data_IF_254948314005
#
_entry.id   IF_254948314005
#
_cell.length_a   1.000
_cell.length_b   1.000
_cell.length_c   1.000
_cell.angle_alpha   90.00
_cell.angle_beta   90.00
_cell.angle_gamma   90.00
#
_symmetry.space_group_name_H-M   'P 1'
#
loop_
_entity.id
_entity.type
_entity.pdbx_description
1 polymer ?
#
# COMPACT_ATOMS: atom_id res chain seq x y z
N UNK A 1 31.42 29.02 11.58
CA UNK A 1 31.94 27.81 11.70
C UNK A 1 33.44 27.52 11.43
N UNK A 2 33.95 26.90 12.13
CA UNK A 2 35.44 27.18 12.36
C UNK A 2 35.73 26.58 10.97
N UNK A 3 37.12 26.94 10.75
CA UNK A 3 38.01 26.85 9.45
C UNK A 3 38.33 25.74 8.59
N UNK A 4 37.84 24.69 9.68
CA UNK A 4 37.91 23.46 9.02
C UNK A 4 37.11 21.88 8.79
N UNK A 5 35.83 22.94 8.63
CA UNK A 5 34.59 22.16 8.53
C UNK A 5 34.76 21.55 6.73
N UNK A 6 34.71 20.49 6.39
CA UNK A 6 34.81 20.26 5.18
C UNK A 6 32.94 19.73 5.12
N UNK A 7 32.16 20.03 4.56
CA UNK A 7 30.83 19.42 4.05
C UNK A 7 31.07 18.56 3.13
N UNK A 8 30.83 17.48 3.05
CA UNK A 8 30.61 15.94 2.43
C UNK A 8 29.37 15.90 2.08
N UNK A 9 28.87 15.64 0.64
CA UNK A 9 27.32 14.93 0.28
C UNK A 9 27.13 13.82 0.50
N UNK A 10 26.53 13.25 1.56
CA UNK A 10 26.17 11.92 1.76
C UNK A 10 25.07 11.74 0.58
N UNK A 11 25.04 10.17 0.13
CA UNK A 11 24.09 9.97 -0.33
C UNK A 11 22.68 9.49 0.55
N UNK A 12 21.70 10.15 -0.02
CA UNK A 12 20.42 9.86 0.26
C UNK A 12 20.45 8.12 0.50
N UNK A 13 20.51 7.11 1.22
CA UNK A 13 20.36 6.07 0.89
C UNK A 13 19.05 5.08 0.95
N UNK A 14 18.38 5.83 2.09
CA UNK A 14 17.10 5.13 1.70
C UNK A 14 15.94 5.66 1.08
N UNK A 15 16.52 7.16 0.09
CA UNK A 15 15.53 7.39 -0.77
C UNK A 15 16.07 7.05 -2.06
N UNK A 16 17.81 6.31 -1.76
CA UNK A 16 18.08 6.08 -3.26
C UNK A 16 17.34 4.65 -3.16
N UNK A 17 17.50 3.65 -2.17
CA UNK A 17 16.95 2.39 -1.75
C UNK A 17 15.03 2.42 -2.46
N UNK A 18 14.09 3.27 -1.87
CA UNK A 18 12.85 3.86 -1.95
C UNK A 18 12.51 4.40 -3.58
N UNK A 19 13.84 4.51 -4.25
CA UNK A 19 13.68 4.84 -5.94
C UNK A 19 14.05 3.69 -6.95
N UNK A 20 14.99 3.08 -5.94
CA UNK A 20 15.74 1.68 -7.15
C UNK A 20 14.53 0.61 -6.62
N UNK A 21 13.72 0.91 -5.99
CA UNK A 21 12.71 -0.60 -5.47
C UNK A 21 11.16 0.07 -6.19
N UNK A 22 11.38 1.28 -7.18
CA UNK A 22 10.52 1.47 -8.38
C UNK A 22 11.17 0.78 -9.32
N UNK A 23 11.83 0.02 -9.82
CA UNK A 23 12.86 -0.23 -10.82
C UNK A 23 12.18 -1.08 -12.09
N UNK A 24 10.72 -1.22 -12.08
CA UNK A 24 9.80 -1.71 -12.72
C UNK A 24 9.84 -0.41 -14.04
N UNK A 25 10.14 -0.61 -15.31
CA UNK A 25 10.06 0.99 -16.30
C UNK A 25 8.62 -0.23 -16.76
N UNK A 26 7.62 1.25 -16.70
CA UNK A 26 6.46 0.97 -17.57
C UNK A 26 5.94 1.90 -18.17
N UNK A 27 5.42 2.00 -19.24
CA UNK A 27 4.95 2.71 -20.37
C UNK A 27 3.29 2.72 -20.30
N UNK A 28 2.97 4.12 -20.12
CA UNK A 28 1.35 4.93 -19.88
C UNK A 28 1.48 6.12 -20.62
N UNK A 29 0.35 6.59 -21.15
CA UNK A 29 -0.37 7.30 -21.51
C UNK A 29 -0.75 8.38 -20.99
N UNK A 30 -0.61 8.06 -19.58
CA UNK A 30 -1.14 9.35 -18.81
C UNK A 30 -0.42 8.91 -17.27
N UNK A 31 -0.25 9.82 -16.74
CA UNK A 31 -0.16 9.94 -15.39
C UNK A 31 -1.39 9.07 -14.22
N UNK A 32 -2.40 9.33 -15.39
CA UNK A 32 -3.58 8.70 -14.88
C UNK A 32 -3.80 7.05 -14.94
N UNK A 33 -3.07 6.75 -15.49
CA UNK A 33 -3.22 5.12 -16.32
C UNK A 33 -2.53 4.28 -14.78
N UNK A 34 -1.85 5.08 -14.33
CA UNK A 34 -1.11 4.21 -13.13
C UNK A 34 -2.04 4.45 -12.00
N UNK A 35 -2.58 3.78 -11.46
CA UNK A 35 -3.28 3.64 -10.47
C UNK A 35 -2.34 4.53 -9.23
N UNK A 36 -2.47 5.14 -7.81
CA UNK A 36 -1.49 5.75 -7.42
C UNK A 36 -0.22 4.80 -6.54
N UNK A 37 -1.25 3.81 -6.79
CA UNK A 37 -0.28 2.11 -6.11
C UNK A 37 1.03 1.92 -6.90
N UNK A 38 0.37 1.90 -8.18
CA UNK A 38 1.88 1.35 -9.40
C UNK A 38 2.57 2.19 -10.20
N UNK A 39 2.29 3.42 -9.41
CA UNK A 39 3.75 4.58 -9.32
C UNK A 39 4.59 4.73 -8.06
N UNK A 40 4.00 3.60 -6.89
CA UNK A 40 5.10 3.46 -6.13
C UNK A 40 6.05 2.06 -6.52
N UNK A 41 5.73 1.30 -7.12
CA UNK A 41 6.52 0.38 -7.82
C UNK A 41 7.00 0.14 -9.10
N UNK A 42 6.90 1.21 -9.90
CA UNK A 42 6.88 1.43 -11.31
C UNK A 42 7.44 3.07 -10.97
N UNK A 43 8.29 2.87 -12.34
CA UNK A 43 8.93 4.51 -12.82
C UNK A 43 7.94 4.53 -14.12
N UNK A 44 7.08 5.40 -14.35
CA UNK A 44 6.80 5.80 -15.65
C UNK A 44 7.03 7.43 -15.92
N UNK A 45 6.72 7.83 -17.14
CA UNK A 45 6.72 9.10 -17.60
C UNK A 45 5.31 8.92 -18.82
N UNK A 46 4.08 9.91 -18.52
CA UNK A 46 3.45 9.89 -19.02
C UNK A 46 3.22 10.11 -20.38
N UNK A 47 3.00 9.49 -21.52
CA UNK A 47 2.98 9.32 -23.39
C UNK A 47 4.43 9.21 -23.41
N UNK A 48 5.37 8.11 -22.97
CA UNK A 48 6.49 7.87 -23.26
C UNK A 48 6.44 6.46 -23.16
N UNK A 49 6.31 5.75 -24.55
CA UNK A 49 6.28 4.52 -24.80
C UNK A 49 7.49 3.70 -25.54
N UNK A 50 8.71 4.63 -24.87
CA UNK A 50 9.88 4.00 -25.28
C UNK A 50 10.99 3.81 -24.13
N UNK A 51 11.52 2.16 -23.82
CA UNK A 51 12.05 1.74 -22.91
C UNK A 51 13.31 2.38 -22.79
N UNK A 52 14.13 2.69 -24.05
CA UNK A 52 15.21 3.34 -23.47
C UNK A 52 15.24 4.64 -23.48
N UNK A 53 14.40 5.53 -23.57
CA UNK A 53 14.04 7.03 -23.39
C UNK A 53 13.80 6.76 -21.77
N UNK A 54 12.80 5.51 -21.13
CA UNK A 54 12.41 6.02 -20.04
C UNK A 54 13.38 5.37 -19.05
N UNK A 55 14.00 4.65 -19.59
CA UNK A 55 15.43 4.32 -19.16
C UNK A 55 16.61 5.02 -18.60
N UNK A 56 16.28 5.65 -20.08
CA UNK A 56 17.65 7.03 -19.48
C UNK A 56 17.27 8.34 -18.55
N UNK A 57 15.34 8.58 -18.42
CA UNK A 57 15.18 9.35 -17.40
C UNK A 57 15.11 8.65 -15.87
N UNK A 58 15.10 7.67 -16.03
CA UNK A 58 15.36 6.92 -14.58
C UNK A 58 16.72 6.84 -13.99
N UNK A 59 17.57 6.56 -15.25
CA UNK A 59 18.89 6.55 -14.47
C UNK A 59 19.38 8.04 -14.36
N UNK A 60 19.05 8.91 -15.15
CA UNK A 60 19.80 10.16 -14.72
C UNK A 60 18.75 10.50 -13.21
N UNK A 61 17.58 10.55 -13.11
CA UNK A 61 16.94 10.71 -11.79
C UNK A 61 17.85 9.86 -10.62
N UNK A 62 18.28 8.42 -10.83
CA UNK A 62 19.15 7.76 -10.17
C UNK A 62 20.26 8.14 -9.31
N UNK A 63 21.09 9.14 -10.77
CA UNK A 63 22.31 9.80 -10.83
C UNK A 63 21.81 11.07 -9.72
N UNK A 64 21.01 11.46 -9.88
CA UNK A 64 20.32 12.63 -9.16
C UNK A 64 20.72 12.82 -7.60
N UNK A 65 19.59 11.38 -7.34
CA UNK A 65 19.60 10.89 -5.50
C UNK A 65 20.72 10.22 -5.15
N UNK A 66 21.30 9.85 -6.00
CA UNK A 66 22.75 9.08 -5.45
C UNK A 66 24.39 10.11 -5.45
N UNK A 67 24.38 10.45 -6.27
CA UNK A 67 25.66 12.15 -6.52
C UNK A 67 25.22 13.30 -6.34
N UNK A 68 23.85 13.71 -5.67
CA UNK A 68 23.77 15.14 -5.67
C UNK A 68 23.93 16.37 -6.80
N UNK A 69 22.90 15.46 -7.99
CA UNK A 69 22.80 16.28 -9.38
C UNK A 69 21.59 16.86 -9.07
N UNK A 70 21.75 18.65 -9.80
CA UNK A 70 20.54 19.52 -9.99
C UNK A 70 19.29 19.09 -10.83
N UNK A 71 18.43 19.88 -11.06
CA UNK A 71 17.45 20.01 -12.11
C UNK A 71 18.20 20.53 -13.03
N UNK A 72 19.02 21.61 -13.10
CA UNK A 72 19.95 21.78 -14.28
C UNK A 72 20.76 20.72 -15.10
N UNK A 73 21.24 19.86 -13.99
CA UNK A 73 21.90 18.70 -14.37
C UNK A 73 21.02 17.67 -15.40
N UNK A 74 19.92 17.55 -14.65
CA UNK A 74 18.96 17.04 -15.31
C UNK A 74 18.32 17.12 -16.31
N UNK A 75 18.32 18.39 -16.54
CA UNK A 75 17.93 18.86 -18.18
C UNK A 75 19.16 19.06 -19.15
N UNK A 76 20.12 19.46 -18.57
CA UNK A 76 21.39 19.55 -19.74
C UNK A 76 21.61 17.77 -19.88
N UNK A 77 21.63 16.93 -19.17
CA UNK A 77 21.88 15.82 -19.97
C UNK A 77 21.18 14.95 -20.52
N UNK A 78 19.52 15.37 -20.37
CA UNK A 78 18.25 14.39 -20.85
C UNK A 78 18.02 15.34 -22.13
N UNK A 79 17.75 16.99 -22.54
CA UNK A 79 17.85 17.52 -23.41
C UNK A 79 18.22 17.05 -24.37
N UNK A 80 19.56 16.77 -25.14
CA UNK A 80 20.22 16.67 -26.24
C UNK A 80 19.89 15.31 -26.48
N UNK A 81 19.55 14.20 -25.54
CA UNK A 81 19.14 12.41 -25.80
C UNK A 81 17.99 12.73 -26.11
N UNK A 82 16.88 13.67 -25.56
CA UNK A 82 15.44 13.52 -26.22
C UNK A 82 15.20 14.47 -27.49
N UNK A 83 16.29 15.09 -27.77
CA UNK A 83 16.23 16.17 -28.94
C UNK A 83 16.82 14.97 -30.63
N UNK A 84 17.94 14.10 -29.93
CA UNK A 84 18.17 13.19 -30.89
C UNK A 84 17.13 12.05 -31.20
N UNK A 85 16.32 11.59 -29.92
CA UNK A 85 15.13 10.59 -30.30
C UNK A 85 13.90 11.31 -31.27
N UNK A 86 14.11 12.66 -31.18
CA UNK A 86 12.98 12.57 -31.68
C UNK A 86 11.49 13.11 -30.78
N UNK A 87 12.15 12.96 -29.61
CA UNK A 87 10.93 13.35 -28.77
C UNK A 87 11.30 14.55 -27.41
N UNK A 88 10.98 15.75 -28.58
CA UNK A 88 11.26 16.89 -27.80
C UNK A 88 10.40 18.22 -28.80
N UNK A 89 9.58 18.99 -27.74
CA UNK A 89 9.02 19.94 -28.47
C UNK A 89 7.33 19.11 -28.57
N UNK A 90 6.72 19.48 -29.50
CA UNK A 90 5.37 18.77 -29.78
C UNK A 90 5.71 17.39 -30.18
N UNK A 91 4.89 16.03 -29.64
CA UNK A 91 5.47 14.81 -29.98
C UNK A 91 4.09 14.47 -30.06
N UNK A 92 3.31 13.89 -31.37
CA UNK A 92 2.83 12.71 -31.69
C UNK A 92 2.91 11.25 -30.58
N UNK A 93 1.91 10.70 -30.12
CA UNK A 93 2.52 9.43 -29.25
C UNK A 93 0.86 8.75 -29.56
N UNK A 94 1.67 7.64 -30.37
CA UNK A 94 0.39 6.36 -30.30
C UNK A 94 0.51 5.46 -29.20
N UNK A 95 -0.73 5.16 -28.45
CA UNK A 95 -0.31 4.15 -27.88
C UNK A 95 -1.10 2.86 -28.22
N UNK A 96 0.41 2.15 -27.60
CA UNK A 96 0.48 0.63 -28.45
C UNK A 96 -0.64 -0.25 -27.78
N UNK A 97 -1.53 -0.09 -26.84
CA UNK A 97 -2.54 -0.66 -26.55
C UNK A 97 -3.53 -0.81 -27.28
N UNK A 98 -4.57 0.93 -27.57
CA UNK A 98 -5.68 1.49 -28.17
C UNK A 98 -5.19 1.63 -29.49
N UNK A 99 -4.20 2.10 -29.83
CA UNK A 99 -3.85 2.76 -30.85
C UNK A 99 -4.10 4.24 -31.15
N UNK A 100 -4.57 4.72 -30.02
CA UNK A 100 -5.11 5.93 -29.88
C UNK A 100 -3.98 7.00 -30.15
N UNK A 101 -4.05 8.27 -30.89
CA UNK A 101 -3.30 8.99 -30.96
C UNK A 101 -3.35 10.19 -30.24
N UNK A 102 -2.05 10.05 -29.40
CA UNK A 102 -1.90 11.66 -27.97
C UNK A 102 -1.38 12.36 -28.81
N UNK A 103 -1.80 13.61 -28.76
CA UNK A 103 -0.65 14.90 -28.81
C UNK A 103 0.31 15.02 -27.44
N UNK A 104 1.62 14.99 -27.21
CA UNK A 104 2.39 16.05 -25.65
C UNK A 104 3.31 17.16 -26.35
N UNK A 105 3.47 17.59 -25.49
CA UNK A 105 4.65 18.92 -24.94
C UNK A 105 5.73 18.67 -24.54
N UNK A 106 6.97 18.22 -24.32
CA UNK A 106 8.03 17.76 -23.95
C UNK A 106 8.50 19.19 -24.06
N UNK A 107 8.98 19.96 -22.96
CA UNK A 107 9.64 21.22 -22.59
C UNK A 107 10.36 21.16 -21.42
N UNK A 108 11.40 21.85 -20.70
CA UNK A 108 12.47 22.11 -20.08
C UNK A 108 11.24 21.96 -18.57
N UNK A 109 9.86 23.09 -18.45
CA UNK A 109 8.73 23.02 -17.08
C UNK A 109 8.35 21.06 -17.42
N UNK A 110 8.28 20.35 -18.46
CA UNK A 110 7.70 19.06 -18.13
C UNK A 110 8.59 18.21 -17.38
N UNK A 111 9.99 18.18 -17.84
CA UNK A 111 11.37 17.79 -17.22
C UNK A 111 11.09 18.03 -15.83
N UNK A 112 11.08 19.26 -15.61
CA UNK A 112 11.00 19.99 -13.96
C UNK A 112 10.15 19.27 -13.10
N UNK A 113 9.05 19.29 -14.11
CA UNK A 113 8.35 18.31 -12.91
C UNK A 113 8.10 17.07 -13.04
N UNK A 114 8.99 16.03 -13.79
CA UNK A 114 9.03 14.30 -13.83
C UNK A 114 10.48 14.99 -12.59
N UNK A 115 11.35 15.43 -12.40
CA UNK A 115 12.46 15.73 -11.32
C UNK A 115 11.85 16.08 -10.10
N UNK A 116 11.07 16.77 -10.25
CA UNK A 116 10.80 17.24 -8.88
C UNK A 116 9.48 15.94 -8.23
N UNK A 117 8.74 16.08 -8.83
CA UNK A 117 7.93 14.47 -8.53
C UNK A 117 8.47 13.61 -7.86
N UNK A 118 9.49 12.98 -8.82
CA UNK A 118 10.09 11.48 -8.33
C UNK A 118 11.41 11.69 -7.51
N UNK A 119 11.94 12.71 -7.59
CA UNK A 119 13.04 13.21 -6.28
C UNK A 119 12.01 13.16 -5.09
N UNK A 120 11.01 13.67 -4.86
CA UNK A 120 10.36 14.30 -3.97
C UNK A 120 9.75 13.27 -3.09
N UNK A 121 9.08 12.52 -3.96
CA UNK A 121 8.68 10.83 -3.36
C UNK A 121 9.74 9.96 -3.27
N UNK A 122 10.60 10.04 -3.86
CA UNK A 122 11.62 8.67 -3.19
C UNK A 122 12.25 9.64 -1.81
N UNK A 123 12.73 11.30 -1.77
CA UNK A 123 12.58 11.66 -0.49
C UNK A 123 11.88 11.45 0.76
N UNK A 124 10.87 11.45 0.18
CA UNK A 124 9.51 11.00 1.01
C UNK A 124 9.57 9.67 1.91
N UNK A 125 9.84 8.44 1.30
CA UNK A 125 9.74 7.38 1.24
C UNK A 125 11.06 6.74 2.01
N UNK A 126 11.87 7.70 1.97
CA UNK A 126 13.19 7.90 2.74
C UNK A 126 13.38 8.58 3.72
N UNK A 127 12.61 9.23 4.41
CA UNK A 127 11.98 10.20 5.44
C UNK A 127 11.29 9.12 6.29
N UNK A 128 10.55 8.51 5.75
CA UNK A 128 9.45 7.51 6.55
C UNK A 128 10.03 6.35 7.06
N UNK A 129 10.79 5.66 5.94
CA UNK A 129 11.56 4.16 6.33
C UNK A 129 12.62 4.89 7.31
N UNK A 130 13.68 6.12 7.73
CA UNK A 130 14.01 6.30 8.72
C UNK A 130 13.04 6.37 10.32
N UNK A 131 12.07 7.02 10.12
CA UNK A 131 11.12 7.52 10.48
C UNK A 131 10.43 6.36 11.52
N UNK A 132 10.21 5.23 10.65
CA UNK A 132 9.54 3.86 11.27
C UNK A 132 10.94 3.17 12.05
N UNK A 133 11.67 3.28 11.46
CA UNK A 133 12.86 2.74 12.70
C UNK A 133 13.83 3.69 13.68
N UNK A 134 13.15 4.74 13.39
CA UNK A 134 13.55 5.43 14.46
C UNK A 134 12.42 5.35 15.59
N UNK A 135 12.76 5.50 17.03
CA UNK A 135 12.27 5.54 18.53
C UNK A 135 11.36 6.26 18.76
N UNK A 136 11.85 7.59 17.98
CA UNK A 136 10.07 8.89 18.36
C UNK A 136 9.18 8.33 18.20
N UNK A 137 7.92 8.43 19.11
CA UNK A 137 6.81 7.68 19.19
C UNK A 137 5.74 8.89 18.05
N UNK A 138 6.05 9.91 17.61
CA UNK A 138 4.76 10.61 17.02
C UNK A 138 5.87 11.09 15.34
N UNK A 139 4.87 12.03 14.82
CA UNK A 139 5.40 12.28 13.72
C UNK A 139 4.61 14.11 13.80
N UNK A 140 5.39 15.37 13.25
CA UNK A 140 4.93 16.41 13.45
C UNK A 140 4.78 16.88 11.61
N UNK A 141 3.49 17.09 10.99
CA UNK A 141 3.36 17.55 9.44
C UNK A 141 3.74 19.16 9.59
N UNK A 142 4.16 19.57 9.09
CA UNK A 142 4.90 20.86 8.79
C UNK A 142 5.01 21.53 7.20
N UNK A 143 4.39 22.69 6.91
CA UNK A 143 4.25 23.39 5.83
C UNK A 143 5.69 24.39 5.57
N UNK A 144 5.77 25.11 4.59
CA UNK A 144 6.69 26.07 4.36
C UNK A 144 6.13 27.62 5.10
N UNK A 145 5.03 27.27 5.53
CA UNK A 145 4.15 28.47 6.04
C UNK A 145 4.43 29.59 5.04
N UNK A 146 4.42 29.85 3.82
CA UNK A 146 4.16 31.41 2.74
C UNK A 146 3.32 30.78 2.07
N UNK A 147 3.57 32.43 1.18
CA UNK A 147 1.90 32.57 0.74
C UNK A 147 1.69 31.52 -0.65
N UNK A 148 2.61 30.40 -0.70
CA UNK A 148 2.35 29.70 -1.78
C UNK A 148 2.23 27.92 -1.06
N UNK A 149 2.08 28.11 0.08
CA UNK A 149 1.01 26.80 0.71
C UNK A 149 -0.27 26.83 0.52
N UNK A 150 -0.78 25.59 -0.09
CA UNK A 150 -2.66 25.77 -0.12
C UNK A 150 -3.41 25.71 1.12
N UNK A 151 -4.32 26.23 0.71
CA UNK A 151 -5.30 27.05 2.12
C UNK A 151 -5.58 25.18 2.59
N UNK A 152 -5.89 23.92 1.99
CA UNK A 152 -5.80 23.25 2.56
C UNK A 152 -4.47 22.69 3.14
N UNK A 153 -3.58 22.64 2.88
CA UNK A 153 -2.65 22.12 3.55
C UNK A 153 -1.85 22.86 4.59
N UNK A 154 -2.36 24.28 4.89
CA UNK A 154 -2.61 25.10 6.18
C UNK A 154 -3.00 24.66 7.45
N UNK A 155 -3.68 23.91 7.19
CA UNK A 155 -4.83 23.40 8.18
C UNK A 155 -4.05 22.11 8.53
N UNK A 156 -2.65 21.50 8.25
CA UNK A 156 -2.31 20.19 8.58
C UNK A 156 -0.90 20.27 9.29
N UNK A 157 -0.42 22.29 9.13
CA UNK A 157 0.77 22.44 9.68
C UNK A 157 0.43 22.29 11.65
N UNK A 158 1.29 21.96 11.79
CA UNK A 158 1.74 21.54 13.72
C UNK A 158 0.99 20.18 13.65
N UNK A 159 0.11 19.19 12.89
CA UNK A 159 -0.57 18.41 13.02
C UNK A 159 0.59 17.22 13.62
N UNK A 160 0.47 16.74 15.13
CA UNK A 160 1.10 15.74 15.61
C UNK A 160 0.54 14.48 15.94
N UNK A 161 0.62 13.44 15.03
CA UNK A 161 0.24 12.31 15.72
C UNK A 161 0.72 11.37 15.84
N UNK A 162 0.51 9.82 16.59
CA UNK A 162 1.14 9.06 16.57
C UNK A 162 1.57 8.07 15.09
N UNK A 163 2.98 7.85 14.72
CA UNK A 163 3.35 7.44 13.93
C UNK A 163 2.45 5.87 12.70
N UNK A 164 1.86 5.20 13.76
CA UNK A 164 0.96 4.57 13.15
C UNK A 164 -0.24 5.05 13.30
N UNK A 165 -1.17 6.06 13.13
CA UNK A 165 -1.88 6.83 13.01
C UNK A 165 -2.37 6.94 11.67
N UNK A 166 -3.63 6.24 11.16
CA UNK A 166 -4.31 5.84 9.95
C UNK A 166 -4.14 7.47 8.71
N UNK A 167 -4.14 8.21 9.52
CA UNK A 167 -4.30 9.74 8.50
C UNK A 167 -2.99 9.57 7.92
N UNK A 168 -1.61 9.14 8.64
CA UNK A 168 -0.68 8.96 7.88
C UNK A 168 -0.41 8.31 6.30
N UNK A 169 -1.35 7.51 6.23
CA UNK A 169 -1.43 6.27 5.03
C UNK A 169 -2.18 7.19 4.04
N UNK A 170 -2.74 8.56 4.19
CA UNK A 170 -3.05 9.48 2.78
C UNK A 170 -2.23 10.99 2.97
N UNK A 171 -2.36 11.13 3.89
CA UNK A 171 -1.90 12.73 3.99
C UNK A 171 -0.57 12.83 4.56
N UNK A 172 0.42 11.84 4.01
CA UNK A 172 2.07 11.74 4.34
C UNK A 172 2.81 12.31 3.03
N UNK A 173 3.05 13.52 3.36
CA UNK A 173 3.88 14.16 2.19
C UNK A 173 4.71 14.10 1.26
N UNK A 174 4.74 14.03 -0.11
CA UNK A 174 3.58 15.14 -0.73
C UNK A 174 2.51 15.04 -1.07
N UNK A 175 1.54 15.92 -0.43
CA UNK A 175 0.03 15.43 -1.00
C UNK A 175 -0.02 16.30 -1.81
N UNK A 176 0.41 16.47 -3.02
CA UNK A 176 -0.10 17.13 -4.30
C UNK A 176 1.40 17.32 -5.48
N UNK A 177 1.28 18.24 -6.55
CA UNK A 177 2.14 18.57 -7.42
C UNK A 177 2.42 19.83 -6.73
N UNK A 178 4.31 19.82 -6.87
CA UNK A 178 5.24 20.75 -6.48
C UNK A 178 4.30 21.31 -5.00
N UNK A 179 3.89 20.20 -4.04
CA UNK A 179 4.02 20.16 -2.75
C UNK A 179 5.66 20.12 -1.65
N UNK A 180 5.55 21.21 -0.90
CA UNK A 180 6.67 21.20 -0.35
C UNK A 180 6.84 21.15 1.36
N UNK A 181 5.42 20.39 1.75
CA UNK A 181 5.38 20.55 3.02
C UNK A 181 6.06 18.38 3.20
N UNK A 182 6.12 18.57 4.64
CA UNK A 182 7.04 17.66 5.13
C UNK A 182 6.90 17.25 6.74
N UNK A 183 6.86 15.85 6.55
CA UNK A 183 6.35 15.21 8.06
C UNK A 183 7.97 14.75 8.72
N UNK A 184 8.36 14.93 10.38
CA UNK A 184 9.48 14.28 10.79
C UNK A 184 8.77 14.05 11.76
N UNK A 185 9.57 12.84 12.51
CA UNK A 185 9.88 12.51 13.94
C UNK A 185 9.47 13.64 15.17
N UNK A 186 9.05 13.09 15.87
CA UNK A 186 9.03 14.00 17.52
C UNK A 186 8.94 13.26 18.67
N UNK A 187 9.56 13.24 19.73
CA UNK A 187 9.18 12.53 21.26
C UNK A 187 8.26 13.95 21.94
N UNK A 188 8.01 13.75 23.26
CA UNK A 188 7.36 14.35 24.31
C UNK A 188 8.15 15.65 24.49
N UNK A 189 9.27 15.23 24.32
CA UNK A 189 10.33 16.14 24.63
C UNK A 189 9.99 17.53 23.88
N UNK A 190 10.22 17.05 22.50
CA UNK A 190 10.35 17.77 21.30
C UNK A 190 9.31 18.68 21.06
N UNK A 191 7.95 17.84 21.44
CA UNK A 191 6.80 18.57 21.56
C UNK A 191 6.44 19.66 22.92
N UNK A 192 7.19 19.53 23.54
CA UNK A 192 7.38 20.26 24.85
C UNK A 192 7.90 21.71 24.67
N UNK A 193 8.89 21.10 23.89
CA UNK A 193 10.00 22.13 23.48
C UNK A 193 8.96 23.43 22.53
N UNK A 194 8.39 22.84 21.25
CA UNK A 194 7.55 23.69 20.05
C UNK A 194 6.29 24.21 21.01
N UNK A 195 5.65 23.39 21.99
CA UNK A 195 4.67 24.04 22.88
C UNK A 195 4.96 25.75 23.93
N UNK A 196 6.25 25.38 24.37
CA UNK A 196 7.10 26.55 25.15
C UNK A 196 7.13 27.41 24.10
N UNK A 197 7.49 27.11 22.80
CA UNK A 197 8.17 27.84 22.02
C UNK A 197 6.83 28.88 21.41
N UNK A 198 5.13 28.61 22.05
CA UNK A 198 3.92 29.30 21.61
C UNK A 198 3.31 28.60 20.53
N UNK A 199 3.96 27.40 19.71
CA UNK A 199 3.26 26.77 18.46
C UNK A 199 1.90 25.68 19.03
N UNK A 200 0.87 26.01 18.96
CA UNK A 200 -0.75 25.17 18.61
C UNK A 200 -0.41 24.21 18.03
N UNK A 201 0.01 23.14 18.81
CA UNK A 201 0.19 22.06 18.25
C UNK A 201 -1.29 21.40 17.92
N UNK A 202 -1.65 20.39 16.80
CA UNK A 202 -2.95 19.80 16.95
C UNK A 202 -2.59 18.47 16.80
N UNK A 203 -3.48 17.56 18.00
CA UNK A 203 -3.45 15.77 18.38
C UNK A 203 -4.41 15.00 17.82
N UNK A 204 -5.28 15.92 17.12
CA UNK A 204 -6.36 15.13 16.21
C UNK A 204 -6.24 15.76 14.89
N UNK A 205 -6.37 14.78 13.95
CA UNK A 205 -6.78 15.62 12.39
C UNK A 205 -8.11 16.36 12.35
N UNK A 206 -8.05 17.18 11.42
CA UNK A 206 -9.04 18.19 11.37
C UNK A 206 -10.22 17.41 10.39
N UNK A 207 -11.87 17.88 10.82
CA UNK A 207 -12.16 17.13 10.08
C UNK A 207 -12.48 18.25 8.72
N UNK A 208 -11.98 17.78 7.53
CA UNK A 208 -11.61 17.63 6.23
C UNK A 208 -12.96 17.76 5.42
N UNK A 209 -14.41 17.31 6.18
CA UNK A 209 -15.14 16.95 4.92
C UNK A 209 -14.89 14.99 3.96
N UNK A 210 -16.35 14.65 3.72
CA UNK A 210 -15.81 13.89 2.57
C UNK A 210 -15.23 14.01 1.66
N UNK A 211 -14.69 13.09 1.41
CA UNK A 211 -13.35 12.38 0.13
C UNK A 211 -14.17 13.08 -1.44
N UNK A 212 -13.99 13.84 -2.08
CA UNK A 212 -14.75 14.23 -3.34
C UNK A 212 -14.37 13.24 -4.43
N UNK A 213 -15.31 13.48 -5.28
CA UNK A 213 -15.05 12.03 -6.55
C UNK A 213 -14.15 13.35 -7.57
N UNK A 214 -12.67 12.12 -8.13
CA UNK A 214 -11.99 12.42 -9.15
C UNK A 214 -12.73 11.58 -10.26
N UNK A 215 -12.87 12.22 -11.21
CA UNK A 215 -12.99 11.82 -12.78
C UNK A 215 -11.79 11.72 -13.41
N UNK A 216 -11.16 10.51 -13.67
CA UNK A 216 -10.40 10.06 -15.02
C UNK A 216 -10.75 10.27 -15.76
N UNK A 217 -10.29 11.17 -16.92
CA UNK A 217 -10.86 11.50 -17.76
C UNK A 217 -10.42 10.62 -19.16
N UNK A 218 -9.19 10.00 -18.89
CA UNK A 218 -9.20 8.94 -19.84
C UNK A 218 -10.31 7.15 -19.74
N UNK A 219 -10.32 6.56 -18.30
CA UNK A 219 -10.93 5.27 -18.26
C UNK A 219 -12.20 5.92 -18.15
N UNK A 220 -12.64 7.30 -17.63
CA UNK A 220 -13.78 7.03 -16.89
C UNK A 220 -13.89 7.13 -15.42
N UNK A 221 -13.00 6.28 -15.00
CA UNK A 221 -13.16 5.62 -13.59
C UNK A 221 -13.67 6.54 -12.40
N UNK A 222 -14.03 6.81 -11.80
CA UNK A 222 -14.08 7.69 -10.61
C UNK A 222 -13.85 7.66 -8.81
N UNK A 223 -12.56 8.30 -8.59
CA UNK A 223 -11.97 7.33 -7.43
C UNK A 223 -12.53 8.96 -6.43
N UNK A 224 -12.52 8.31 -5.38
CA UNK A 224 -12.38 9.31 -3.84
C UNK A 224 -11.57 9.58 -3.63
N UNK A 225 -11.24 10.88 -3.65
CA UNK A 225 -9.79 11.55 -3.15
C UNK A 225 -10.05 12.67 -1.83
N UNK A 226 -9.31 12.18 -0.74
CA UNK A 226 -9.28 13.03 0.56
C UNK A 226 -9.30 14.49 0.41
N UNK A 227 -10.12 15.29 0.48
CA UNK A 227 -9.96 16.77 0.58
C UNK A 227 -9.00 17.56 0.56
N UNK A 228 -8.52 18.61 -0.23
CA UNK A 228 -7.26 19.43 -0.23
C UNK A 228 -5.98 18.13 -0.46
N UNK A 229 -6.18 16.83 -0.66
CA UNK A 229 -4.57 16.13 -1.80
C UNK A 229 -5.07 15.83 -3.25
N UNK A 230 -4.29 16.14 -3.78
CA UNK A 230 -4.49 16.48 -5.64
C UNK A 230 -4.51 14.35 -6.22
N UNK A 231 -5.40 14.21 -7.10
CA UNK A 231 -5.02 12.87 -7.25
C UNK A 231 -4.02 12.78 -7.61
N UNK A 232 -3.73 11.21 -7.87
CA UNK A 232 -2.27 11.10 -7.92
C UNK A 232 -1.36 10.99 -6.35
N UNK A 233 -1.89 11.61 -5.37
CA UNK A 233 -0.78 11.80 -3.91
C UNK A 233 -1.68 11.43 -2.74
N UNK A 234 -2.56 10.53 -3.19
CA UNK A 234 -3.47 10.35 -1.62
C UNK A 234 -3.07 9.02 -1.02
N UNK A 235 -1.41 9.15 -0.98
CA UNK A 235 -0.57 8.17 -0.21
C UNK A 235 0.25 8.65 0.29
N UNK A 236 0.83 7.58 1.13
CA UNK A 236 2.20 7.32 2.36
C UNK A 236 2.96 7.07 0.90
N UNK A 237 4.06 7.77 0.37
CA UNK A 237 5.51 7.12 -0.35
C UNK A 237 6.35 5.80 0.56
N UNK A 238 6.58 5.94 1.56
CA UNK A 238 7.43 5.16 2.11
C UNK A 238 6.89 3.74 2.58
N UNK A 239 5.20 4.00 3.01
CA UNK A 239 4.63 2.46 3.17
C UNK A 239 4.73 1.60 1.84
N UNK A 240 4.98 0.47 1.70
CA UNK A 240 5.43 0.03 0.73
C UNK A 240 4.13 -0.07 -0.34
N UNK A 241 4.95 0.13 -1.59
CA UNK A 241 3.67 -0.55 -2.75
C UNK A 241 2.78 -1.54 -2.78
N UNK A 242 3.73 -2.65 -2.25
CA UNK A 242 2.98 -4.05 -2.01
C UNK A 242 2.30 -4.11 -0.77
N UNK A 243 2.31 -3.48 0.58
CA UNK A 243 1.24 -3.77 1.56
C UNK A 243 0.03 -3.14 0.82
N UNK A 244 0.09 -1.71 0.36
CA UNK A 244 -1.38 -0.92 -0.57
C UNK A 244 -1.85 -1.84 -1.56
N UNK A 245 -1.07 -2.61 -2.67
CA UNK A 245 -1.15 -3.27 -3.48
C UNK A 245 -2.17 -4.44 -2.83
N UNK A 246 -1.44 -4.86 -1.89
CA UNK A 246 -2.24 -6.19 -1.18
C UNK A 246 -3.90 -5.79 -0.51
N UNK A 247 -3.68 -4.46 0.07
CA UNK A 247 -4.79 -3.93 0.34
C UNK A 247 -6.04 -3.55 -0.58
N UNK A 248 -5.39 -3.50 -1.74
CA UNK A 248 -6.68 -3.15 -3.37
C UNK A 248 -6.85 -4.25 -3.77
N UNK A 249 -5.57 -5.25 -3.69
CA UNK A 249 -6.10 -6.96 -4.37
C UNK A 249 -6.99 -7.23 -3.50
N UNK A 250 -7.13 -7.36 -2.14
CA UNK A 250 -7.82 -7.88 -1.54
C UNK A 250 -9.46 -6.76 -0.96
N UNK A 251 -9.52 -5.20 -1.27
CA UNK A 251 -10.74 -4.71 -1.07
C UNK A 251 -11.16 -4.61 -2.64
N UNK A 252 -10.47 -4.71 -3.75
CA UNK A 252 -11.46 -4.41 -5.03
C UNK A 252 -11.93 -5.24 -5.25
N UNK A 253 -10.92 -6.53 -5.18
CA UNK A 253 -12.06 -7.81 -5.75
C UNK A 253 -12.72 -8.19 -5.26
N UNK A 254 -13.48 -7.38 -3.46
CA UNK A 254 -13.94 -8.35 -2.64
C UNK A 254 -15.25 -7.71 -3.07
N UNK A 255 -16.07 -7.16 -4.33
CA UNK A 255 -16.99 -6.70 -4.53
C UNK A 255 -17.69 -7.31 -6.00
N UNK A 256 -16.73 -8.35 -6.75
CA UNK A 256 -16.59 -9.38 -7.83
C UNK A 256 -17.45 -10.52 -6.89
N UNK A 257 -17.94 -11.16 -8.10
CA UNK A 257 -18.24 -12.60 -7.82
C UNK A 257 -17.44 -13.45 -7.61
N UNK A 258 -17.48 -14.79 -6.63
CA UNK A 258 -16.40 -15.12 -5.95
C UNK A 258 -15.82 -15.92 -6.90
N UNK A 259 -16.45 -16.77 -7.56
CA UNK A 259 -15.12 -17.19 -8.97
C UNK A 259 -14.16 -15.97 -9.17
N UNK A 260 -14.60 -15.38 -9.75
CA UNK A 260 -13.78 -13.84 -9.87
C UNK A 260 -12.58 -13.48 -9.06
N UNK A 261 -13.60 -12.84 -8.03
CA UNK A 261 -12.46 -12.28 -7.03
C UNK A 261 -11.24 -13.40 -6.38
N UNK A 262 -11.71 -14.76 -6.30
CA UNK A 262 -10.55 -16.05 -5.82
C UNK A 262 -9.74 -16.34 -7.02
N UNK A 263 -9.91 -15.97 -8.29
CA UNK A 263 -8.95 -16.12 -9.50
C UNK A 263 -7.84 -14.90 -9.41
N UNK A 264 -8.51 -13.67 -9.54
CA UNK A 264 -7.85 -12.73 -9.45
C UNK A 264 -6.96 -12.51 -8.24
N UNK A 265 -7.32 -12.62 -7.33
CA UNK A 265 -6.63 -12.73 -6.19
C UNK A 265 -5.48 -13.50 -6.27
N UNK A 266 -6.06 -14.60 -6.61
CA UNK A 266 -4.85 -15.70 -6.74
C UNK A 266 -3.94 -15.82 -7.95
N UNK A 267 -3.66 -15.08 -8.72
CA UNK A 267 -3.08 -14.97 -9.71
C UNK A 267 -2.05 -13.47 -9.29
N UNK A 268 -2.90 -12.47 -8.18
CA UNK A 268 -1.57 -11.65 -7.88
C UNK A 268 -1.19 -12.23 -6.65
N UNK A 269 -1.42 -12.76 -5.87
CA UNK A 269 -0.60 -13.96 -5.09
C UNK A 269 0.19 -14.61 -5.02
N UNK A 270 0.26 -15.54 -6.42
CA UNK A 270 1.30 -15.88 -6.87
C UNK A 270 2.39 -15.34 -6.57
N UNK A 271 2.60 -13.80 -6.68
CA UNK A 271 3.50 -12.94 -6.83
C UNK A 271 4.24 -13.31 -5.12
N UNK A 272 5.31 -13.87 -5.26
CA UNK A 272 5.78 -14.28 -3.78
C UNK A 272 6.50 -12.69 -3.08
N UNK A 273 6.68 -11.62 -3.41
CA UNK A 273 6.59 -10.79 -2.90
C UNK A 273 5.71 -9.67 -2.30
N UNK A 274 4.90 -9.76 -3.41
CA UNK A 274 3.45 -9.52 -2.85
C UNK A 274 3.05 -10.05 -1.76
N UNK A 275 2.83 -11.55 -1.54
CA UNK A 275 2.52 -12.35 -0.55
C UNK A 275 3.08 -12.03 0.94
N UNK A 276 4.43 -11.76 0.74
CA UNK A 276 4.95 -11.44 1.57
C UNK A 276 5.38 -10.15 2.30
N UNK A 277 5.14 -9.38 1.78
CA UNK A 277 4.37 -8.10 1.98
C UNK A 277 3.16 -8.21 2.56
N UNK A 278 2.27 -8.51 2.30
CA UNK A 278 0.78 -8.74 2.82
C UNK A 278 1.38 -8.93 4.46
N UNK A 279 1.80 -10.46 4.42
CA UNK A 279 1.95 -11.13 5.37
C UNK A 279 2.70 -10.53 7.10
N UNK A 280 4.08 -9.41 5.85
CA UNK A 280 4.43 -8.38 6.95
C UNK A 280 3.84 -7.71 7.57
N UNK A 281 3.02 -7.19 6.79
CA UNK A 281 1.89 -6.28 7.35
C UNK A 281 1.16 -6.62 8.21
N UNK A 282 -0.13 -7.73 7.64
CA UNK A 282 -0.50 -8.10 8.96
C UNK A 282 0.22 -8.61 10.29
N UNK A 283 1.24 -8.82 10.46
CA UNK A 283 1.82 -9.19 11.53
C UNK A 283 2.20 -8.04 12.13
N UNK A 284 2.69 -7.11 11.19
CA UNK A 284 2.70 -5.36 12.03
C UNK A 284 1.46 -5.62 12.57
N UNK A 285 0.31 -5.32 11.76
CA UNK A 285 -1.09 -4.92 12.99
C UNK A 285 -1.07 -5.55 13.79
N UNK A 286 -1.39 -6.88 13.83
CA UNK A 286 -1.56 -7.87 14.35
C UNK A 286 -0.97 -7.74 16.04
N UNK A 287 0.63 -7.80 15.74
CA UNK A 287 1.51 -7.38 16.93
C UNK A 287 0.80 -5.92 17.67
N UNK A 288 0.65 -5.24 16.80
CA UNK A 288 0.11 -4.00 17.62
C UNK A 288 -0.68 -4.06 18.24
N UNK A 289 -2.04 -5.05 18.33
CA UNK A 289 -3.43 -4.86 18.67
C UNK A 289 -2.92 -4.76 20.44
N UNK A 290 -3.30 -3.94 20.94
CA UNK A 290 -3.43 -3.96 22.46
C UNK A 290 -4.91 -4.08 23.37
N UNK A 291 -6.44 -3.66 22.30
CA UNK A 291 -6.93 -3.77 22.41
C UNK A 291 -7.99 -3.85 21.81
N UNK A 292 -9.15 -5.02 21.54
CA UNK A 292 -10.21 -4.81 20.54
C UNK A 292 -11.23 -3.55 19.94
N UNK A 293 -10.86 -3.42 19.11
CA UNK A 293 -12.00 -1.70 19.02
C UNK A 293 -12.66 -2.22 17.81
N UNK A 294 -12.93 -3.34 17.22
CA UNK A 294 -13.74 -3.57 16.63
C UNK A 294 -13.24 -3.91 14.95
N UNK A 295 -12.02 -3.60 14.21
CA UNK A 295 -11.41 -3.55 13.20
C UNK A 295 -11.23 -4.87 12.44
N UNK A 296 -12.04 -5.13 11.40
CA UNK A 296 -11.91 -6.03 10.50
C UNK A 296 -10.75 -5.64 9.16
N UNK A 297 -10.28 -6.99 9.19
CA UNK A 297 -8.71 -6.62 8.22
C UNK A 297 -8.84 -7.92 7.34
N UNK A 298 -8.73 -7.43 6.26
CA UNK A 298 -8.80 -8.49 5.19
C UNK A 298 -7.60 -8.96 5.19
N UNK A 299 -7.43 -10.40 4.78
CA UNK A 299 -6.21 -11.28 5.48
C UNK A 299 -5.68 -12.67 4.08
N UNK A 300 -6.83 -12.27 2.89
CA UNK A 300 -6.49 -13.17 1.83
C UNK A 300 -7.63 -13.63 1.06
N UNK A 301 -7.76 -14.55 0.40
CA UNK A 301 -9.01 -15.28 -0.54
C UNK A 301 -9.06 -16.80 -0.12
N UNK A 302 -10.33 -17.27 -0.22
CA UNK A 302 -10.60 -18.55 -0.56
C UNK A 302 -9.43 -18.96 -2.08
N UNK A 303 -9.52 -20.10 -2.17
CA UNK A 303 -8.65 -20.50 -3.15
C UNK A 303 -9.37 -20.72 -4.17
N UNK A 304 -9.31 -21.05 -5.47
CA UNK A 304 -10.06 -20.97 -6.77
C UNK A 304 -10.94 -22.38 -6.43
N UNK A 305 -9.94 -23.44 -5.95
CA UNK A 305 -10.25 -24.79 -5.71
C UNK A 305 -10.81 -24.62 -4.45
N UNK A 306 -10.98 -23.88 -3.85
CA UNK A 306 -12.17 -23.48 -2.55
C UNK A 306 -13.36 -23.53 -2.88
N UNK A 307 -13.29 -21.78 -3.62
CA UNK A 307 -14.60 -21.59 -4.31
C UNK A 307 -15.52 -22.84 -5.16
N UNK A 308 -14.63 -23.38 -6.43
CA UNK A 308 -15.29 -24.47 -6.88
C UNK A 308 -15.66 -25.58 -6.07
N UNK A 309 -14.96 -25.81 -4.68
CA UNK A 309 -15.26 -27.32 -4.58
C UNK A 309 -16.53 -26.51 -3.00
N UNK A 310 -16.83 -25.93 -2.97
CA UNK A 310 -18.09 -25.27 -2.33
C UNK A 310 -19.03 -25.30 -2.93
N UNK A 311 -19.22 -24.39 -3.88
CA UNK A 311 -20.09 -24.29 -5.21
C UNK A 311 -21.27 -25.79 -5.61
N UNK A 312 -19.55 -26.66 -5.85
CA UNK A 312 -20.15 -27.83 -6.17
C UNK A 312 -20.71 -29.05 -4.90
N UNK A 313 -20.66 -28.02 -3.90
CA UNK A 313 -21.83 -28.78 -2.41
C UNK A 313 -22.72 -28.01 -2.53
N UNK A 314 -23.29 -27.07 -2.94
CA UNK A 314 -24.43 -26.03 -2.99
C UNK A 314 -24.32 -24.73 -1.65
N UNK A 315 -22.60 -25.04 -1.36
CA UNK A 315 -21.86 -23.66 -0.22
C UNK A 315 -21.40 -22.65 -0.47
N UNK A 316 -22.10 -21.89 -1.89
CA UNK A 316 -21.58 -20.88 -2.34
C UNK A 316 -21.19 -19.36 -1.54
N UNK A 317 -20.57 -18.71 -1.66
CA UNK A 317 -19.97 -18.38 -0.41
C UNK A 317 -20.35 -16.70 -1.15
N UNK A 318 -20.95 -15.81 0.32
CA UNK A 318 -21.28 -14.27 -0.11
C UNK A 318 -19.92 -13.46 -0.62
N UNK A 319 -19.19 -14.13 -0.69
CA UNK A 319 -17.29 -13.75 -0.85
C UNK A 319 -16.34 -14.45 -1.13
N UNK A 320 -15.66 -14.27 -2.15
CA UNK A 320 -13.98 -14.94 -1.93
C UNK A 320 -13.01 -14.51 -0.65
N UNK A 321 -13.42 -13.25 -0.42
CA UNK A 321 -12.61 -12.70 0.44
C UNK A 321 -12.35 -13.28 2.13
N UNK A 322 -11.15 -13.18 2.71
CA UNK A 322 -11.24 -13.53 3.68
C UNK A 322 -10.69 -12.53 4.56
N UNK A 323 -11.46 -12.22 5.46
CA UNK A 323 -11.25 -11.34 6.65
C UNK A 323 -11.31 -11.59 8.21
N UNK A 324 -10.66 -11.00 9.44
CA UNK A 324 -10.18 -11.15 10.80
C UNK A 324 -10.48 -10.02 11.53
N UNK A 325 -11.30 -10.02 12.46
CA UNK A 325 -11.73 -9.03 13.47
C UNK A 325 -10.43 -9.06 14.44
N UNK A 326 -9.85 -7.75 14.74
CA UNK A 326 -9.34 -7.79 15.87
C UNK A 326 -9.31 -8.69 17.13
N UNK A 327 -10.83 -8.75 17.69
CA UNK A 327 -11.21 -9.13 18.65
C UNK A 327 -10.63 -10.88 18.85
N UNK A 328 -10.45 -11.58 17.47
CA UNK A 328 -10.25 -12.67 17.39
C UNK A 328 -8.49 -13.30 17.51
N UNK A 329 -7.66 -12.27 17.13
CA UNK A 329 -6.59 -12.47 17.00
C UNK A 329 -6.01 -11.68 18.11
N UNK A 330 -6.82 -11.23 19.16
CA UNK A 330 -6.79 -11.12 20.27
C UNK A 330 -6.91 -12.21 21.55
N UNK A 331 -7.87 -13.07 21.17
CA UNK A 331 -8.52 -13.86 21.76
C UNK A 331 -7.62 -15.15 21.79
N UNK A 332 -7.31 -15.03 20.59
CA UNK A 332 -6.40 -16.34 20.27
C UNK A 332 -4.96 -16.41 20.67
N UNK A 333 -3.75 -14.86 21.03
CA UNK A 333 -2.96 -14.82 21.58
C UNK A 333 -3.49 -15.19 23.11
N UNK A 334 -4.14 -15.12 23.77
CA UNK A 334 -4.69 -15.34 25.09
C UNK A 334 -4.70 -16.70 25.30
N UNK A 335 -4.63 -17.66 24.47
CA UNK A 335 -4.53 -19.26 24.11
C UNK A 335 -3.30 -19.61 24.12
N UNK A 336 -2.88 -20.10 25.49
CA UNK A 336 -1.54 -21.04 25.74
C UNK A 336 -1.06 -21.96 24.81
N UNK A 337 -1.85 -22.30 23.91
CA UNK A 337 -1.68 -23.61 22.78
C UNK A 337 -1.60 -23.30 21.44
N UNK A 338 -1.14 -21.82 21.40
CA UNK A 338 -0.67 -21.36 20.14
C UNK A 338 1.09 -20.76 19.65
N UNK A 339 0.97 -21.34 18.45
CA UNK A 339 2.32 -20.71 18.10
C UNK A 339 1.75 -19.65 17.19
N UNK A 340 2.32 -18.41 18.52
CA UNK A 340 1.91 -16.80 18.04
C UNK A 340 2.62 -16.48 16.94
N UNK A 341 3.55 -17.26 16.54
CA UNK A 341 4.38 -17.43 15.00
C UNK A 341 3.60 -17.24 13.91
N UNK A 342 2.77 -18.62 14.19
CA UNK A 342 2.11 -19.43 12.86
C UNK A 342 0.74 -18.19 12.94
N UNK A 343 0.07 -17.59 13.97
CA UNK A 343 -1.01 -16.63 13.33
C UNK A 343 -0.34 -15.28 12.96
N UNK A 344 0.86 -14.75 13.30
CA UNK A 344 1.99 -13.99 12.75
C UNK A 344 2.14 -14.32 11.12
N UNK A 345 1.61 -15.22 10.46
CA UNK A 345 1.69 -15.51 9.52
C UNK A 345 0.37 -16.42 8.46
N UNK A 346 -0.98 -15.88 9.17
CA UNK A 346 -1.84 -16.22 8.64
C UNK A 346 -2.05 -16.17 7.08
N UNK A 347 -1.69 -15.00 6.67
CA UNK A 347 -2.04 -14.42 4.84
C UNK A 347 -1.57 -15.64 4.12
N UNK A 348 0.26 -15.91 4.82
CA UNK A 348 0.39 -17.15 3.73
C UNK A 348 0.00 -18.39 4.00
N UNK A 349 -0.60 -18.64 4.86
CA UNK A 349 -1.40 -19.89 4.88
C UNK A 349 -1.95 -19.94 4.41
N UNK A 350 -3.04 -19.09 4.15
CA UNK A 350 -4.63 -19.05 3.63
C UNK A 350 -4.27 -19.16 2.20
N UNK A 351 -3.28 -19.18 1.38
CA UNK A 351 -3.34 -19.19 0.77
C UNK A 351 -2.97 -20.65 -0.09
N UNK A 352 -2.76 -21.70 1.11
CA UNK A 352 -2.50 -22.87 0.46
C UNK A 352 -3.34 -23.70 2.08
N UNK A 353 -4.69 -24.18 2.04
CA UNK A 353 -4.92 -24.85 3.02
C UNK A 353 -4.64 -26.50 2.26
N UNK A 354 -4.63 -27.09 3.52
CA UNK A 354 -4.76 -28.55 3.14
C UNK A 354 -5.70 -29.34 2.88
N UNK A 355 -6.95 -29.29 3.71
CA UNK A 355 -8.02 -29.54 3.10
C UNK A 355 -9.12 -28.77 3.30
N UNK A 356 -10.52 -28.47 2.85
CA UNK A 356 -11.39 -28.04 3.02
C UNK A 356 -12.43 -28.90 3.54
N UNK A 357 -12.98 -28.78 4.27
CA UNK A 357 -14.11 -29.78 5.08
C UNK A 357 -15.31 -29.33 5.53
N UNK A 358 -16.53 -29.88 5.84
CA UNK A 358 -17.45 -29.29 5.90
C UNK A 358 -17.97 -30.25 7.77
N UNK A 359 -17.98 -29.81 8.39
CA UNK A 359 -18.60 -30.59 9.79
C UNK A 359 -20.29 -30.70 9.47
N UNK A 360 -20.21 -31.95 11.28
CA UNK A 360 -22.00 -31.70 11.13
C UNK A 360 -23.07 -31.51 11.28
N UNK A 361 -22.36 -30.21 11.77
CA UNK A 361 -23.41 -28.81 12.04
C UNK A 361 -23.41 -27.79 10.54
N UNK A 362 -22.62 -28.44 9.66
CA UNK A 362 -23.04 -27.92 8.67
C UNK A 362 -21.61 -26.31 8.01
N UNK A 363 -20.91 -26.19 9.19
CA UNK A 363 -19.80 -25.09 9.60
C UNK A 363 -18.76 -25.85 8.44
N UNK A 364 -18.30 -24.84 7.52
CA UNK A 364 -16.89 -24.92 6.61
C UNK A 364 -15.84 -25.04 7.57
N UNK A 365 -15.06 -25.82 7.14
CA UNK A 365 -13.27 -25.63 8.27
C UNK A 365 -12.39 -25.98 7.07
N UNK A 366 -11.33 -24.44 7.09
CA UNK A 366 -10.18 -24.46 6.19
C UNK A 366 -8.98 -25.38 7.43
N UNK A 367 -8.33 -26.26 6.89
CA UNK A 367 -7.56 -27.47 7.49
C UNK A 367 -6.05 -26.99 7.05
N UNK A 368 -5.11 -26.97 7.65
CA UNK A 368 -3.64 -27.21 8.40
C UNK A 368 -2.92 -27.42 8.58
N UNK A 369 -2.01 -28.36 8.21
CA UNK A 369 -0.66 -28.75 8.89
C UNK A 369 0.20 -27.69 9.24
N UNK A 370 0.81 -27.53 10.90
CA UNK A 370 1.75 -26.99 11.68
C UNK A 370 2.73 -27.61 12.05
N UNK A 371 4.15 -27.48 11.04
CA UNK A 371 4.64 -28.42 11.32
C UNK A 371 5.51 -27.89 12.91
N UNK A 372 5.79 -29.22 13.21
CA UNK A 372 6.35 -29.67 14.14
C UNK A 372 5.59 -30.31 15.32
N UNK A 373 3.94 -29.70 15.04
CA UNK A 373 3.03 -30.03 15.83
C UNK A 373 2.27 -31.57 15.64
N UNK A 374 1.74 -32.37 16.54
CA UNK A 374 0.82 -33.25 16.58
C UNK A 374 -0.41 -32.57 16.08
N UNK A 375 -1.04 -32.54 14.98
CA UNK A 375 -2.67 -32.21 14.93
C UNK A 375 -2.65 -31.27 13.99
N UNK A 376 -3.91 -31.00 13.33
CA UNK A 376 -4.07 -29.86 12.37
C UNK A 376 -4.54 -28.91 13.24
N UNK A 377 -4.46 -27.61 12.28
CA UNK A 377 -5.43 -26.72 12.45
C UNK A 377 -6.36 -26.23 11.79
N UNK A 378 -7.66 -25.90 12.40
CA UNK A 378 -9.06 -25.54 11.46
C UNK A 378 -9.42 -24.36 11.86
N UNK A 379 -9.81 -23.82 11.01
CA UNK A 379 -10.47 -22.40 10.74
C UNK A 379 -11.81 -22.40 10.26
N UNK A 380 -12.49 -22.17 11.06
CA UNK A 380 -14.10 -22.10 10.41
C UNK A 380 -14.43 -20.87 9.71
N UNK A 381 -15.05 -21.08 8.87
CA UNK A 381 -15.66 -19.72 7.93
C UNK A 381 -17.10 -19.37 8.20
N UNK A 382 -16.82 -18.32 8.25
CA UNK A 382 -18.56 -18.01 8.28
C UNK A 382 -19.01 -17.37 6.43
N UNK A 383 -19.51 -18.16 6.10
CA UNK A 383 -19.66 -17.80 4.06
C UNK A 383 -20.38 -16.72 3.89
N UNK A 384 -21.71 -15.90 4.97
CA UNK A 384 -22.58 -15.19 4.89
C UNK A 384 -21.78 -14.02 4.98
N UNK A 385 -22.34 -13.10 4.11
CA UNK A 385 -21.73 -11.97 3.88
C UNK A 385 -21.19 -11.10 5.74
N UNK A 386 -20.24 -10.58 5.68
CA UNK A 386 -20.03 -9.97 7.04
C UNK A 386 -21.01 -8.71 7.42
N UNK A 387 -21.91 -8.85 8.19
CA UNK A 387 -23.02 -7.45 7.83
C UNK A 387 -21.87 -6.25 8.34
N UNK A 388 -22.59 -5.59 7.51
CA UNK A 388 -22.15 -4.30 7.59
C UNK A 388 -21.78 -3.41 9.48
N UNK A 389 -20.92 -3.51 10.15
CA UNK A 389 -21.02 -2.92 11.17
C UNK A 389 -19.63 -1.75 10.62
N UNK A 390 -19.76 -0.50 11.30
CA UNK A 390 -19.23 0.54 10.66
C UNK A 390 -17.69 0.98 10.34
N UNK A 391 -17.08 -0.49 10.27
CA UNK A 391 -15.65 -0.34 9.97
C UNK A 391 -15.13 -0.88 8.72
N UNK A 392 -15.72 -1.81 8.10
CA UNK A 392 -15.34 -2.90 7.21
C UNK A 392 -16.35 -2.69 5.78
N UNK A 393 -16.50 -3.26 4.48
CA UNK A 393 -16.35 -3.79 3.31
C UNK A 393 -17.36 -4.55 3.34
N UNK A 394 -18.69 -4.51 3.10
CA UNK A 394 -20.58 -5.63 3.31
C UNK A 394 -19.77 -6.54 2.25
N UNK A 395 -18.50 -7.10 2.08
CA UNK A 395 -18.11 -7.75 0.94
C UNK A 395 -17.00 -8.79 1.15
N UNK A 396 -17.02 -9.15 2.45
CA UNK A 396 -16.03 -10.74 2.89
C UNK A 396 -16.42 -10.98 3.82
N UNK A 397 -16.34 -12.67 3.56
CA UNK A 397 -16.29 -13.62 4.80
C UNK A 397 -15.55 -13.81 5.82
N UNK A 398 -16.39 -14.27 6.79
CA UNK A 398 -15.35 -13.49 8.35
C UNK A 398 -15.05 -15.01 9.02
N UNK A 399 -13.42 -15.36 8.85
CA UNK A 399 -12.80 -16.23 9.46
C UNK A 399 -12.63 -16.05 11.02
N UNK A 400 -12.30 -17.22 11.80
CA UNK A 400 -12.09 -16.84 12.74
C UNK A 400 -10.48 -17.16 13.20
N UNK A 401 -9.77 -17.09 14.07
CA UNK A 401 -8.72 -17.44 14.50
C UNK A 401 -7.91 -18.97 14.17
N UNK A 402 -8.94 -19.76 14.55
CA UNK A 402 -9.44 -21.25 14.07
C UNK A 402 -8.16 -21.53 15.56
N UNK A 403 -8.20 -23.02 16.03
CA UNK A 403 -7.84 -24.25 16.98
C UNK A 403 -6.75 -24.92 16.29
N UNK A 404 -6.36 -25.80 17.20
CA UNK A 404 -5.66 -27.06 16.92
C UNK A 404 -6.48 -28.19 17.52
N UNK A 405 -6.71 -29.00 16.65
CA UNK A 405 -7.40 -30.44 16.67
C UNK A 405 -6.35 -31.48 16.65
N UNK A 406 -6.80 -32.74 17.02
CA UNK A 406 -6.25 -33.82 16.64
C UNK A 406 -6.80 -34.44 15.23
N UNK A 407 -6.07 -34.88 14.22
CA UNK A 407 -6.00 -35.30 13.32
C UNK A 407 -7.68 -36.53 13.36
N UNK A 408 -7.55 -37.65 14.36
CA UNK A 408 -8.38 -38.27 14.15
C UNK A 408 -10.02 -37.77 14.85
N UNK A 409 -9.77 -36.48 15.03
CA UNK A 409 -11.18 -35.90 15.61
C UNK A 409 -11.86 -35.48 14.19
N UNK A 410 -11.24 -35.58 12.86
CA UNK A 410 -11.69 -35.37 11.69
C UNK A 410 -12.07 -36.16 10.80
N UNK A 411 -11.91 -37.52 11.50
CA UNK A 411 -12.30 -38.89 10.77
C UNK A 411 -14.28 -38.53 10.37
N UNK A 412 -14.73 -38.17 10.96
CA UNK A 412 -16.20 -38.04 10.36
C UNK A 412 -16.62 -37.06 9.98
N UNK A 413 -15.77 -35.70 9.56
CA UNK A 413 -15.96 -34.32 8.53
C UNK A 413 -16.17 -34.92 7.04
N UNK A 414 -17.15 -34.66 6.11
CA UNK A 414 -17.30 -34.30 4.76
C UNK A 414 -15.70 -33.62 4.01
N UNK A 415 -15.25 -34.31 3.62
CA UNK A 415 -13.89 -33.82 2.79
C UNK A 415 -14.37 -33.65 1.08
N UNK A 416 -14.65 -31.52 1.33
CA UNK A 416 -15.49 -30.82 0.00
C UNK A 416 -13.74 -30.85 -0.69
N UNK A 417 -12.62 -30.87 -0.59
CA UNK A 417 -11.38 -30.82 -1.21
C UNK A 417 -10.00 -31.04 -0.40
N UNK A 418 -8.91 -31.07 -0.99
CA UNK A 418 -7.70 -31.81 -0.74
C UNK A 418 -7.36 -32.87 0.26
N UNK A 419 -6.60 -33.06 0.64
CA UNK A 419 -6.46 -34.63 1.97
C UNK A 419 -6.14 -34.45 2.93
N UNK A 420 -6.31 -35.20 3.84
CA UNK A 420 -5.92 -34.88 5.58
C UNK A 420 -4.49 -35.10 5.77
#
# INVERSE_FOLDING_TARGET
MPANVRLQLLPAADAVAAFQARGLLTQTFSWQDLLNEEHARQFTVAKLFRDDLLGEIYQQLGRALTAGGTLRDFQQALIPQLKKAGWWGNVEVIDPSTGEIGRTRVNPARLELIYDVNVRQAHAAGRWARSARGSMPYLIYRTRRDERVRASHRRWDAIVLPKDHPWWDTHYPPNGWRCRCLAYPIDDAGIAELEAAGLKLLREPPDDGPSIPFTNKITGEITQVPWGIDPGFAYNPGKGSQRRLGDLVLTKNAQLPPTIAARAVADHLADAGLLAAITRDYRAWAEGISRPVGAMRPVGALTPATVAALEANDLAPASAMLAVVDAEVIAARADNGQPSAWLADLPAHLAAPQAVLRDHTGSVLLVFTIPGQSGKWVIPVDLSAAGATTAAPASSVRIAAGHQVDARSLAGYEIMSGKL
#
